data_IF_909035591061
#
_entry.id   IF_909035591061
#
_cell.length_a   1.000
_cell.length_b   1.000
_cell.length_c   1.000
_cell.angle_alpha   90.00
_cell.angle_beta   90.00
_cell.angle_gamma   90.00
#
_symmetry.space_group_name_H-M   'P 1'
#
loop_
_entity.id
_entity.type
_entity.pdbx_description
1 polymer ?
#
# COMPACT_ATOMS: atom_id res chain seq x y z
N UNK A 1 11.67 -44.75 -13.77
CA UNK A 1 12.91 -43.27 -13.79
C UNK A 1 13.31 -43.58 -15.16
N UNK A 2 13.03 -42.41 -15.78
CA UNK A 2 13.60 -42.55 -17.13
C UNK A 2 14.48 -40.89 -17.48
N UNK A 3 15.56 -40.85 -17.37
CA UNK A 3 16.89 -40.35 -17.85
C UNK A 3 17.25 -40.39 -19.40
N UNK A 4 17.20 -39.66 -20.33
CA UNK A 4 17.36 -38.54 -20.69
C UNK A 4 17.09 -37.93 -22.18
N UNK A 5 16.93 -36.71 -22.58
CA UNK A 5 17.57 -35.65 -23.00
C UNK A 5 18.35 -35.58 -24.23
N UNK A 6 17.59 -35.20 -25.28
CA UNK A 6 18.30 -34.71 -26.68
C UNK A 6 18.61 -35.29 -27.65
N UNK A 7 17.95 -35.16 -28.73
CA UNK A 7 18.60 -34.99 -30.41
C UNK A 7 18.39 -34.23 -31.10
N UNK A 8 18.47 -33.05 -31.50
CA UNK A 8 18.81 -32.08 -32.53
C UNK A 8 18.07 -32.58 -33.80
N UNK A 9 17.10 -32.40 -34.55
CA UNK A 9 16.71 -32.37 -35.98
C UNK A 9 16.14 -30.71 -36.71
N UNK A 10 17.14 -30.22 -36.75
CA UNK A 10 16.69 -28.75 -37.16
C UNK A 10 15.96 -29.61 -39.34
N UNK A 11 15.13 -28.93 -39.10
CA UNK A 11 14.71 -29.26 -40.67
C UNK A 11 14.30 -27.37 -40.99
N UNK A 12 14.86 -26.84 -41.75
CA UNK A 12 14.32 -25.56 -42.56
C UNK A 12 13.65 -25.96 -43.80
N UNK A 13 12.30 -25.26 -42.98
CA UNK A 13 11.46 -25.02 -44.67
C UNK A 13 10.52 -23.37 -44.49
N UNK A 14 11.47 -22.53 -44.90
CA UNK A 14 10.84 -21.79 -45.44
C UNK A 14 9.33 -20.76 -44.83
N UNK A 15 10.05 -19.47 -44.63
CA UNK A 15 9.38 -18.16 -44.60
C UNK A 15 7.80 -18.26 -44.86
N UNK A 16 6.76 -18.18 -44.03
CA UNK A 16 5.61 -17.46 -44.13
C UNK A 16 5.93 -16.39 -42.78
N UNK A 17 6.00 -15.16 -42.66
CA UNK A 17 6.01 -14.32 -41.82
C UNK A 17 4.78 -13.90 -41.23
N UNK A 18 4.41 -14.82 -40.07
CA UNK A 18 3.57 -13.74 -38.70
C UNK A 18 4.43 -14.21 -37.69
N UNK A 19 5.48 -13.05 -37.39
CA UNK A 19 5.77 -12.80 -35.96
C UNK A 19 5.25 -13.82 -35.22
N UNK A 20 5.84 -14.72 -34.39
CA UNK A 20 5.34 -15.53 -33.44
C UNK A 20 5.61 -14.42 -32.78
N UNK A 21 5.17 -13.34 -32.33
CA UNK A 21 4.69 -12.22 -31.31
C UNK A 21 4.69 -13.15 -29.78
N UNK A 22 5.73 -13.40 -29.91
CA UNK A 22 5.56 -13.39 -28.11
C UNK A 22 4.83 -11.97 -27.94
N UNK A 23 3.74 -12.15 -27.57
CA UNK A 23 2.79 -11.83 -26.36
C UNK A 23 3.87 -11.39 -25.51
N UNK A 24 5.00 -10.53 -25.69
CA UNK A 24 4.43 -9.23 -25.15
C UNK A 24 3.05 -9.29 -24.10
N UNK A 25 2.80 -9.77 -22.92
CA UNK A 25 2.36 -9.59 -22.03
C UNK A 25 2.54 -8.23 -21.70
N UNK A 26 2.40 -7.07 -22.74
CA UNK A 26 2.40 -5.45 -22.75
C UNK A 26 0.96 -5.57 -22.64
N UNK A 27 -0.12 -6.21 -21.32
CA UNK A 27 -0.76 -5.57 -20.05
C UNK A 27 0.28 -3.99 -19.57
N UNK A 28 -0.41 -2.75 -19.30
CA UNK A 28 0.40 -2.39 -18.52
C UNK A 28 0.87 -3.00 -17.78
N UNK A 29 2.19 -3.27 -17.18
CA UNK A 29 3.21 -3.96 -16.13
C UNK A 29 2.74 -2.21 -15.66
N UNK A 30 2.25 -2.28 -14.26
CA UNK A 30 2.01 -0.79 -13.51
C UNK A 30 3.42 -1.22 -12.72
N UNK A 31 4.39 -0.68 -13.67
CA UNK A 31 5.53 -0.18 -13.14
C UNK A 31 5.27 0.76 -12.16
N UNK A 32 4.41 1.09 -11.10
CA UNK A 32 4.00 2.27 -10.25
C UNK A 32 5.37 2.34 -9.76
N UNK A 33 5.92 3.30 -10.18
CA UNK A 33 7.91 3.92 -9.58
C UNK A 33 8.07 4.01 -8.53
N UNK A 34 8.35 3.23 -7.90
CA UNK A 34 9.29 3.89 -6.60
C UNK A 34 10.10 5.21 -6.56
N UNK A 35 9.35 6.63 -6.24
CA UNK A 35 10.44 7.16 -5.69
C UNK A 35 9.27 8.31 -4.74
N UNK A 36 9.04 8.52 -3.58
CA UNK A 36 8.75 9.67 -2.88
C UNK A 36 7.74 11.14 -2.71
N UNK A 37 6.57 10.26 -2.24
CA UNK A 37 6.01 11.88 -1.80
C UNK A 37 4.66 11.53 -1.15
N UNK A 38 5.13 11.03 0.59
CA UNK A 38 4.11 11.30 1.25
C UNK A 38 2.93 9.73 1.14
N UNK A 39 2.68 9.09 0.28
CA UNK A 39 1.68 7.97 -0.05
C UNK A 39 2.34 6.82 -0.02
N UNK A 40 3.68 7.02 -0.50
CA UNK A 40 4.84 5.50 0.23
C UNK A 40 4.98 5.82 1.90
N UNK A 41 5.01 6.75 2.41
CA UNK A 41 5.37 6.95 3.93
C UNK A 41 3.89 6.46 4.40
N UNK A 42 2.63 6.78 3.93
CA UNK A 42 1.39 5.98 4.02
C UNK A 42 1.07 4.63 4.16
N UNK A 43 1.97 4.26 2.85
CA UNK A 43 1.62 2.78 2.90
C UNK A 43 2.68 2.10 4.02
N UNK A 44 3.74 2.72 4.15
CA UNK A 44 4.64 1.77 5.32
C UNK A 44 4.08 2.33 6.44
N UNK A 45 3.40 3.36 6.93
CA UNK A 45 2.70 3.74 8.04
C UNK A 45 1.79 2.59 8.13
N UNK A 46 1.28 1.85 7.39
CA UNK A 46 -0.02 1.32 7.53
C UNK A 46 0.58 -0.29 7.64
N UNK A 47 1.57 -0.67 6.81
CA UNK A 47 1.70 -1.88 6.53
C UNK A 47 3.13 -2.89 7.56
N UNK A 48 4.02 -1.65 8.02
CA UNK A 48 5.29 -1.76 8.59
C UNK A 48 4.64 -1.56 10.67
N UNK A 49 3.48 -1.10 10.76
CA UNK A 49 3.14 -1.25 12.04
C UNK A 49 2.25 -2.41 12.12
N UNK A 50 1.74 -2.92 13.58
CA UNK A 50 0.67 -3.76 13.24
C UNK A 50 -0.83 -2.61 13.90
N UNK A 51 -0.53 -1.48 14.10
CA UNK A 51 -1.56 -0.79 14.58
C UNK A 51 -1.31 0.70 14.55
N UNK A 52 -1.70 1.60 13.34
CA UNK A 52 -1.28 2.72 13.46
C UNK A 52 -2.60 3.54 13.14
N UNK A 53 -2.12 4.75 13.59
CA UNK A 53 -3.22 5.61 14.09
C UNK A 53 -2.84 6.97 13.25
N UNK A 54 -3.22 7.86 12.11
CA UNK A 54 -3.51 9.11 11.71
C UNK A 54 -4.50 9.79 12.68
N UNK A 55 -3.42 10.70 13.14
CA UNK A 55 -4.18 11.63 14.48
C UNK A 55 -4.24 13.11 13.54
N UNK A 56 -4.30 13.93 14.97
CA UNK A 56 -4.31 15.70 15.37
C UNK A 56 -3.83 15.77 16.62
N UNK A 57 -2.41 16.31 17.40
CA UNK A 57 -2.51 16.40 18.60
C UNK A 57 -3.61 17.42 19.57
N UNK A 58 -3.99 17.96 18.81
CA UNK A 58 -5.53 19.08 19.54
C UNK A 58 -6.57 18.13 19.65
N UNK A 59 -6.67 17.26 18.65
CA UNK A 59 -7.86 16.70 18.57
C UNK A 59 -8.83 15.55 19.80
N UNK A 60 -10.07 15.60 20.29
CA UNK A 60 -10.30 14.69 21.17
C UNK A 60 -10.86 13.78 20.91
N UNK A 61 -11.41 13.46 19.61
CA UNK A 61 -11.57 12.30 19.22
C UNK A 61 -10.15 11.20 18.83
N UNK A 62 -8.97 11.81 18.51
CA UNK A 62 -7.81 10.90 18.28
C UNK A 62 -7.21 10.99 19.96
N UNK A 63 -7.54 11.64 20.82
CA UNK A 63 -7.32 10.65 22.22
C UNK A 63 -8.08 9.84 22.78
N UNK A 64 -9.29 9.89 22.66
CA UNK A 64 -10.18 8.77 22.84
C UNK A 64 -9.67 7.35 21.78
N UNK A 65 -9.54 7.72 20.50
CA UNK A 65 -9.09 6.44 20.01
C UNK A 65 -7.59 6.26 20.54
N UNK A 66 -6.70 7.40 20.78
CA UNK A 66 -5.27 6.69 21.69
C UNK A 66 -5.53 6.05 23.16
N UNK A 67 -6.48 6.01 23.65
CA UNK A 67 -6.70 5.46 24.83
C UNK A 67 -7.05 4.50 25.10
N UNK A 68 -7.80 3.91 23.85
CA UNK A 68 -9.01 2.33 23.78
C UNK A 68 -7.50 1.33 23.93
N UNK A 69 -6.71 1.65 23.09
CA UNK A 69 -5.25 1.32 22.79
C UNK A 69 -4.39 0.93 23.81
N UNK A 70 -4.10 1.92 24.84
CA UNK A 70 -3.58 2.31 25.97
C UNK A 70 -4.10 0.87 26.93
N UNK A 71 -5.51 1.28 27.52
CA UNK A 71 -6.36 0.58 27.90
C UNK A 71 -6.07 -1.18 27.47
N UNK A 72 -6.01 -1.23 25.75
CA UNK A 72 -5.28 -2.23 25.73
C UNK A 72 -4.20 -3.02 25.97
N UNK A 73 -3.43 -2.36 26.55
CA UNK A 73 -1.76 -2.58 26.72
C UNK A 73 -1.16 -2.74 25.61
N UNK A 74 -1.97 -1.96 24.45
CA UNK A 74 -0.98 -1.93 23.11
C UNK A 74 -0.18 -0.78 22.66
N UNK A 75 0.27 -0.74 22.02
CA UNK A 75 1.42 0.45 21.58
C UNK A 75 1.03 0.56 20.40
N UNK A 76 0.68 2.00 19.49
CA UNK A 76 0.20 2.19 18.45
C UNK A 76 1.33 3.30 18.14
N UNK A 77 1.39 3.09 16.02
CA UNK A 77 2.36 3.81 15.66
C UNK A 77 1.05 5.25 15.70
N UNK A 78 1.35 6.00 16.07
CA UNK A 78 0.89 7.52 15.70
C UNK A 78 1.50 8.74 14.72
N UNK A 79 1.09 8.81 14.00
CA UNK A 79 1.12 9.79 13.11
C UNK A 79 0.28 11.28 13.46
N UNK A 80 1.02 12.06 13.77
CA UNK A 80 0.03 14.04 14.37
C UNK A 80 0.26 14.46 13.06
N UNK A 81 -0.29 14.52 12.21
CA UNK A 81 -0.70 14.98 11.30
C UNK A 81 -0.81 16.89 11.48
N UNK A 82 -0.86 17.54 12.55
CA UNK A 82 -0.62 19.00 12.77
C UNK A 82 0.77 19.14 12.66
N UNK A 83 1.47 18.18 13.07
CA UNK A 83 2.86 18.32 13.40
C UNK A 83 3.66 18.27 12.44
N UNK A 84 3.55 18.01 11.18
CA UNK A 84 4.26 17.81 9.64
C UNK A 84 3.37 18.35 8.98
N UNK A 85 4.93 18.98 8.19
CA UNK A 85 4.63 19.79 6.91
C UNK A 85 3.98 18.86 5.97
N UNK A 86 3.69 18.04 5.96
CA UNK A 86 3.15 17.24 4.87
C UNK A 86 1.32 16.48 5.22
N UNK A 87 1.08 17.38 6.45
CA UNK A 87 -0.13 16.37 6.73
C UNK A 87 -1.31 16.61 6.02
N UNK A 88 -1.29 17.72 5.44
CA UNK A 88 -2.33 18.14 4.47
C UNK A 88 -2.29 17.01 2.76
N UNK A 89 -0.98 16.91 2.79
CA UNK A 89 -1.14 15.74 1.27
C UNK A 89 -1.00 14.33 2.45
N UNK A 90 -0.73 13.88 3.52
CA UNK A 90 -1.33 13.03 3.93
C UNK A 90 -3.18 12.49 4.39
N UNK A 91 -3.50 13.97 4.59
CA UNK A 91 -4.94 13.46 4.52
C UNK A 91 -5.58 13.19 3.05
N UNK A 92 -4.85 13.95 1.93
CA UNK A 92 -5.27 13.65 0.52
C UNK A 92 -4.93 12.18 -0.04
N UNK A 93 -3.89 11.74 0.79
CA UNK A 93 -4.07 9.96 0.49
C UNK A 93 -4.65 9.23 1.30
N UNK A 94 -5.04 9.58 2.20
CA UNK A 94 -6.08 9.28 3.03
C UNK A 94 -7.50 9.09 2.45
N UNK A 95 -7.72 10.08 1.87
CA UNK A 95 -8.94 10.42 0.99
C UNK A 95 -8.94 9.65 0.04
N UNK A 96 -7.95 9.51 -0.79
CA UNK A 96 -7.88 8.65 -2.09
C UNK A 96 -8.15 6.98 -1.70
N UNK A 97 -7.42 6.47 -0.87
CA UNK A 97 -7.50 5.56 -0.02
C UNK A 97 -8.78 4.43 0.57
N UNK A 98 -9.81 5.46 1.40
CA UNK A 98 -10.27 5.14 2.33
C UNK A 98 -11.73 5.93 2.07
N UNK A 99 -11.48 7.25 1.01
CA UNK A 99 -12.65 7.97 0.71
C UNK A 99 -12.83 9.13 1.92
N UNK A 100 -11.84 9.24 3.13
CA UNK A 100 -12.38 10.06 4.28
C UNK A 100 -11.00 11.08 4.67
N UNK A 101 -11.12 12.34 4.60
CA UNK A 101 -9.52 13.05 5.08
C UNK A 101 -9.63 12.98 6.66
N UNK A 102 -10.86 13.01 7.45
CA UNK A 102 -10.64 13.27 8.87
C UNK A 102 -9.73 12.49 9.92
N UNK A 103 -9.72 12.80 10.96
CA UNK A 103 -8.67 12.17 11.91
C UNK A 103 -9.68 12.04 13.03
N UNK A 104 -9.72 10.88 13.91
CA UNK A 104 -8.59 9.68 13.56
C UNK A 104 -8.80 8.41 12.61
N UNK A 105 -7.89 7.96 11.91
CA UNK A 105 -8.02 7.12 11.18
C UNK A 105 -7.28 5.91 11.70
N UNK A 106 -7.93 4.91 11.33
CA UNK A 106 -6.95 3.85 12.39
C UNK A 106 -6.99 2.63 11.93
N UNK A 107 -5.85 1.84 11.85
CA UNK A 107 -5.23 0.87 10.83
C UNK A 107 -4.99 -0.33 11.75
N UNK A 108 -5.15 -1.64 11.46
CA UNK A 108 -4.75 -2.62 12.37
C UNK A 108 -3.82 -4.16 11.15
N UNK A 109 -2.95 -4.60 11.17
CA UNK A 109 -2.78 -5.42 10.29
C UNK A 109 -2.71 -4.97 8.94
N UNK A 110 -2.54 -4.17 8.63
CA UNK A 110 -3.24 -2.97 7.15
C UNK A 110 -4.29 -2.90 6.82
N UNK A 111 -5.47 -3.11 7.46
CA UNK A 111 -6.67 -3.18 7.27
C UNK A 111 -7.44 -2.09 8.56
N UNK A 112 -7.82 -1.10 7.06
CA UNK A 112 -8.80 -0.07 7.45
C UNK A 112 -9.63 -0.17 8.42
N UNK A 113 -9.95 0.03 10.31
CA UNK A 113 -11.07 -0.18 10.93
C UNK A 113 -12.14 0.76 11.32
N UNK A 114 -11.51 1.83 10.92
CA UNK A 114 -12.81 2.94 10.94
C UNK A 114 -12.37 4.89 11.60
N UNK A 115 -12.55 5.61 11.71
CA UNK A 115 -12.79 6.79 12.32
C UNK A 115 -13.32 7.01 13.10
N UNK A 116 -14.08 8.47 13.78
CA UNK A 116 -14.92 9.41 14.44
C UNK A 116 -15.92 9.60 13.90
N UNK A 117 -16.06 9.65 12.31
CA UNK A 117 -16.65 9.48 12.10
C UNK A 117 -17.86 8.54 11.60
N UNK A 118 -18.93 8.64 12.34
CA UNK A 118 -20.18 7.81 11.86
C UNK A 118 -20.42 8.32 10.60
#
# INVERSE_FOLDING_TARGET
>A
MKISRWCMAVTLTILSILPFLFENGNGPVQVVEASNSVSAFVQNAIYSNRITIFSKSYCPYCLRAKRVFVELNEQPFVVELDLRDDGYEIQSVLLDLIGRRTVPQVFVNGKHIGGSDG
#
